data_IF_150461071100
#
_entry.id   IF_150461071100
#
_cell.length_a   1.000
_cell.length_b   1.000
_cell.length_c   1.000
_cell.angle_alpha   90.00
_cell.angle_beta   90.00
_cell.angle_gamma   90.00
#
_symmetry.space_group_name_H-M   'P 1'
#
loop_
_entity.id
_entity.type
_entity.pdbx_description
1 polymer ?
#
# COMPACT_ATOMS: atom_id res chain seq x y z
N UNK A 1 -9.86 -5.41 19.49
CA UNK A 1 -9.83 -6.17 18.12
C UNK A 1 -9.33 -5.18 17.51
N UNK A 2 -8.12 -5.27 16.46
CA UNK A 2 -7.00 -4.57 15.37
C UNK A 2 -7.83 -4.88 14.47
N UNK A 3 -8.25 -3.72 13.61
CA UNK A 3 -8.88 -3.82 12.41
C UNK A 3 -8.03 -3.20 11.52
N UNK A 4 -7.12 -3.85 10.16
CA UNK A 4 -6.92 -3.18 8.96
C UNK A 4 -7.42 -2.83 7.76
N UNK A 5 -6.61 -1.94 6.41
CA UNK A 5 -7.28 -1.66 5.64
C UNK A 5 -6.95 -1.83 4.63
N UNK A 6 -6.86 -2.84 3.48
CA UNK A 6 -6.09 -3.33 2.43
C UNK A 6 -5.62 -1.65 1.52
N UNK A 7 -4.52 -1.75 1.23
CA UNK A 7 -3.78 -0.33 0.39
C UNK A 7 -4.32 -0.20 -1.47
N UNK A 8 -5.78 -0.83 -1.51
CA UNK A 8 -5.81 -0.81 -2.75
C UNK A 8 -7.24 -0.25 -3.03
N UNK A 9 -7.77 0.74 -1.64
CA UNK A 9 -9.27 0.86 -1.17
C UNK A 9 -9.69 2.19 -2.45
N UNK A 10 -8.61 2.66 -3.16
CA UNK A 10 -8.98 4.10 -3.97
C UNK A 10 -8.53 3.60 -5.58
N UNK A 11 -8.46 2.93 -6.37
CA UNK A 11 -7.99 2.12 -7.53
C UNK A 11 -7.50 3.50 -8.38
N UNK A 12 -6.17 2.99 -9.16
CA UNK A 12 -5.90 4.38 -10.15
C UNK A 12 -5.11 5.55 -9.58
N UNK A 13 -5.27 5.45 -8.32
CA UNK A 13 -4.46 6.28 -7.10
C UNK A 13 -3.53 6.41 -6.57
N UNK A 14 -2.63 6.99 -6.62
CA UNK A 14 -1.12 7.00 -5.89
C UNK A 14 -1.45 6.59 -4.62
N UNK A 15 -0.77 5.94 -3.87
CA UNK A 15 -0.65 4.87 -2.51
C UNK A 15 -0.79 6.34 -1.41
N UNK A 16 -0.71 7.17 -1.67
CA UNK A 16 -0.53 8.34 -0.93
C UNK A 16 -1.88 9.05 -0.42
N UNK A 17 -3.12 8.78 -1.87
CA UNK A 17 -4.29 9.31 -1.77
C UNK A 17 -5.12 8.23 -1.26
N UNK A 18 -4.68 7.15 -1.30
CA UNK A 18 -4.57 5.92 -0.66
C UNK A 18 -4.85 6.10 0.83
N UNK A 19 -3.84 6.04 1.19
CA UNK A 19 -3.42 6.57 2.79
C UNK A 19 -4.06 7.31 3.38
N UNK A 20 -4.24 7.99 2.94
CA UNK A 20 -5.31 9.52 3.52
C UNK A 20 -6.93 9.19 3.41
N UNK A 21 -6.97 8.26 2.44
CA UNK A 21 -8.43 7.85 2.08
C UNK A 21 -8.84 6.66 3.50
N UNK A 22 -7.68 5.61 3.49
CA UNK A 22 -7.84 4.89 4.86
C UNK A 22 -8.08 5.93 6.26
N UNK A 23 -7.23 6.52 6.40
CA UNK A 23 -7.28 7.50 7.56
C UNK A 23 -8.43 7.90 7.97
N UNK A 24 -9.19 9.01 6.75
CA UNK A 24 -10.20 9.29 6.68
C UNK A 24 -11.18 8.53 7.23
N UNK A 25 -11.46 7.32 7.06
CA UNK A 25 -12.18 6.24 7.21
C UNK A 25 -12.42 5.31 8.54
N UNK A 26 -11.41 6.10 9.48
CA UNK A 26 -11.06 5.88 10.88
C UNK A 26 -10.29 5.00 11.37
N UNK A 27 -9.42 4.04 10.41
CA UNK A 27 -8.64 3.17 10.45
C UNK A 27 -7.32 3.60 11.25
N UNK A 28 -6.69 2.64 11.92
CA UNK A 28 -5.19 2.79 12.47
C UNK A 28 -4.38 2.21 11.60
N UNK A 29 -4.90 1.07 10.81
CA UNK A 29 -3.88 0.10 10.30
C UNK A 29 -4.12 -0.18 9.37
N UNK A 30 -3.52 -0.31 8.54
CA UNK A 30 -3.35 -0.29 6.97
C UNK A 30 -2.24 -1.74 6.31
N UNK A 31 -2.35 -2.20 5.35
CA UNK A 31 -1.70 -3.34 4.52
C UNK A 31 -1.27 -2.40 3.26
N UNK A 32 0.31 -2.89 3.59
CA UNK A 32 1.26 -2.21 2.06
C UNK A 32 0.86 -3.72 0.93
N UNK A 33 0.29 -3.02 -0.03
CA UNK A 33 0.84 -3.79 -1.23
C UNK A 33 2.15 -3.74 -1.70
N UNK A 34 2.60 -4.41 -1.43
CA UNK A 34 4.00 -4.57 -2.33
C UNK A 34 4.12 -5.39 -3.31
N UNK A 35 4.74 -4.53 -4.31
CA UNK A 35 5.26 -4.70 -5.95
C UNK A 35 6.37 -4.34 -5.39
N UNK A 36 7.38 -5.65 -6.11
CA UNK A 36 8.36 -5.59 -6.04
C UNK A 36 9.03 -4.51 -7.56
N UNK A 37 10.65 -4.94 -7.94
CA UNK A 37 10.89 -4.24 -8.72
C UNK A 37 10.83 -4.95 -10.20
N UNK A 38 9.65 -4.77 -10.58
CA UNK A 38 9.17 -5.99 -11.86
C UNK A 38 7.89 -6.48 -11.74
N UNK A 39 7.53 -6.27 -10.94
CA UNK A 39 6.12 -7.18 -10.59
C UNK A 39 4.94 -5.63 -10.15
N UNK A 40 3.94 -5.75 -10.32
CA UNK A 40 3.01 -4.31 -10.05
C UNK A 40 1.58 -5.12 -10.11
N UNK A 41 1.04 -5.36 -9.27
CA UNK A 41 -0.60 -6.02 -8.93
C UNK A 41 -1.42 -5.26 -9.78
N UNK A 42 -2.14 -6.06 -10.92
CA UNK A 42 -3.02 -4.77 -11.49
C UNK A 42 -2.34 -4.27 -12.43
N UNK A 43 -1.66 -4.01 -12.75
CA UNK A 43 -0.79 -3.05 -14.09
C UNK A 43 -1.25 -3.26 -15.20
N UNK A 44 -1.64 -4.65 -15.60
CA UNK A 44 -2.83 -4.41 -16.73
C UNK A 44 -4.01 -4.13 -16.87
N UNK A 45 -4.67 -4.17 -15.67
CA UNK A 45 -5.49 -3.23 -15.30
C UNK A 45 -5.53 -1.65 -15.36
N UNK A 46 -4.10 -0.82 -15.37
CA UNK A 46 -3.86 0.51 -15.08
C UNK A 46 -3.63 0.89 -13.58
N UNK A 47 -3.31 0.07 -12.48
CA UNK A 47 -3.14 0.01 -11.18
C UNK A 47 -1.94 0.63 -10.95
N UNK A 48 -1.49 2.25 -10.15
CA UNK A 48 -0.52 2.63 -10.49
C UNK A 48 0.59 3.05 -8.87
N UNK A 49 -0.46 1.96 -7.95
CA UNK A 49 0.37 2.02 -6.32
C UNK A 49 1.41 1.19 -6.32
N UNK A 50 2.64 1.81 -6.53
CA UNK A 50 4.01 1.46 -6.86
C UNK A 50 4.85 1.69 -5.51
N UNK A 51 4.84 0.47 -4.59
CA UNK A 51 5.63 0.66 -3.07
C UNK A 51 6.48 -0.64 -3.18
N UNK A 52 7.42 -0.91 -3.02
CA UNK A 52 8.40 -1.86 -3.36
C UNK A 52 9.13 -1.86 -1.52
N UNK A 53 9.07 -2.65 -1.01
CA UNK A 53 9.75 -3.01 0.69
C UNK A 53 10.98 -3.47 0.34
N UNK A 54 11.64 -3.87 -0.66
CA UNK A 54 13.03 -4.11 -1.00
C UNK A 54 13.94 -3.19 -1.15
N UNK A 55 13.41 -2.18 -2.33
CA UNK A 55 13.43 -0.62 -2.59
C UNK A 55 13.84 0.47 -1.48
N UNK A 56 12.58 0.67 -1.27
CA UNK A 56 12.92 1.33 -0.15
C UNK A 56 12.25 1.25 1.54
N UNK A 57 12.30 0.43 2.40
CA UNK A 57 11.52 0.13 3.33
C UNK A 57 11.67 1.06 4.51
N UNK A 58 12.67 1.95 4.31
CA UNK A 58 12.41 3.36 5.26
C UNK A 58 11.17 4.52 5.30
N UNK A 59 11.07 4.70 3.62
CA UNK A 59 10.55 5.31 3.33
C UNK A 59 9.04 5.13 3.21
N UNK A 60 8.45 3.95 2.82
CA UNK A 60 7.70 2.90 3.19
C UNK A 60 7.04 3.42 4.38
N UNK A 61 7.80 3.18 5.57
CA UNK A 61 7.17 3.22 6.64
C UNK A 61 7.11 4.59 7.18
N UNK A 62 8.10 5.75 6.42
CA UNK A 62 7.83 7.27 7.08
C UNK A 62 6.29 7.34 6.32
N UNK A 63 6.03 6.74 5.01
CA UNK A 63 4.85 7.60 4.72
C UNK A 63 3.33 7.13 5.54
N UNK A 64 3.21 5.80 5.69
CA UNK A 64 2.45 5.55 6.39
C UNK A 64 2.16 6.17 8.04
N UNK A 65 3.62 6.35 8.19
CA UNK A 65 3.33 6.95 9.35
C UNK A 65 3.11 8.54 9.58
N UNK A 66 3.24 9.50 8.77
CA UNK A 66 2.81 10.54 8.22
C UNK A 66 1.79 10.87 8.24
N UNK A 67 0.59 10.04 7.79
CA UNK A 67 -0.58 9.62 7.68
C UNK A 67 -1.40 8.84 8.78
N UNK A 68 -0.52 8.60 10.15
CA UNK A 68 -1.08 8.70 11.82
C UNK A 68 -1.57 6.70 11.59
N UNK A 69 -0.56 6.01 10.26
CA UNK A 69 -1.18 4.99 10.50
C UNK A 69 -0.57 3.59 10.34
N UNK A 70 -0.59 2.70 10.37
CA UNK A 70 0.54 1.77 11.60
C UNK A 70 0.41 0.33 10.40
N UNK A 71 1.63 0.01 9.50
CA UNK A 71 1.28 -0.98 9.08
C UNK A 71 1.15 -2.64 9.57
N UNK A 72 0.17 -2.62 9.34
CA UNK A 72 -0.61 -4.02 9.81
C UNK A 72 -0.03 -5.43 8.98
N UNK A 73 0.31 -5.75 7.60
CA UNK A 73 0.71 -6.77 6.89
C UNK A 73 0.99 -6.10 5.40
N UNK A 74 1.73 -7.46 4.75
CA UNK A 74 2.11 -7.42 3.43
C UNK A 74 1.26 -8.07 2.84
N UNK A 75 1.36 -7.78 1.09
CA UNK A 75 0.41 -8.49 0.68
C UNK A 75 1.51 -8.26 -0.56
N UNK A 76 2.26 -8.97 -0.87
CA UNK A 76 3.21 -9.55 -1.83
C UNK A 76 2.82 -10.00 -3.25
N UNK A 77 2.58 -9.19 -4.09
CA UNK A 77 2.26 -9.62 -5.72
C UNK A 77 3.29 -10.21 -6.39
N UNK A 78 3.22 -11.05 -7.48
CA UNK A 78 4.30 -11.85 -8.54
C UNK A 78 3.19 -11.72 -9.66
N UNK A 79 3.82 -11.46 -10.79
CA UNK A 79 3.47 -11.97 -12.27
C UNK A 79 3.92 -13.48 -12.15
N UNK A 80 3.18 -14.34 -12.37
CA UNK A 80 3.85 -15.89 -12.79
C UNK A 80 4.44 -15.43 -14.29
N UNK A 81 5.59 -15.33 -14.41
CA UNK A 81 6.36 -15.20 -15.98
C UNK A 81 5.91 -16.64 -16.68
#
# INVERSE_FOLDING_TARGET
>A
MNIGCFALNTPFSPLERQLRQIHDWGFRYADVTDNSDGACLGVEFGFTALASLDANPHDLKRIFADHGLEISAWCAHANLL
#
